data_IF_256601392675
#
_entry.id   IF_256601392675
#
_cell.length_a   1.000
_cell.length_b   1.000
_cell.length_c   1.000
_cell.angle_alpha   90.00
_cell.angle_beta   90.00
_cell.angle_gamma   90.00
#
_symmetry.space_group_name_H-M   'P 1'
#
loop_
_entity.id
_entity.type
_entity.pdbx_description
1 polymer ?
#
# COMPACT_ATOMS: atom_id res chain seq x y z
N UNK A 1 30.13 20.42 18.65
CA UNK A 1 28.86 21.16 18.68
C UNK A 1 28.10 20.07 18.38
N UNK A 2 27.46 19.90 19.77
CA UNK A 2 26.19 18.99 19.82
C UNK A 2 25.23 19.63 19.32
N UNK A 3 24.81 19.23 17.91
CA UNK A 3 23.39 19.75 17.45
C UNK A 3 22.23 18.87 18.08
N UNK A 4 22.02 19.47 18.97
CA UNK A 4 20.85 18.45 20.05
C UNK A 4 19.56 18.77 19.00
N UNK A 5 19.25 17.86 18.43
CA UNK A 5 18.20 17.69 16.99
C UNK A 5 16.99 17.29 17.83
N UNK A 6 16.09 18.51 18.67
CA UNK A 6 14.46 18.22 18.82
C UNK A 6 14.26 17.36 18.52
N UNK A 7 13.35 16.02 19.30
CA UNK A 7 12.52 14.97 18.50
C UNK A 7 11.90 15.49 18.30
N UNK A 8 11.72 15.33 16.78
CA UNK A 8 10.65 16.12 15.96
C UNK A 8 9.25 14.85 16.26
N UNK A 9 8.80 14.82 17.49
CA UNK A 9 7.68 13.83 17.52
C UNK A 9 6.17 13.38 16.39
N UNK A 10 6.54 14.67 15.49
CA UNK A 10 5.21 15.12 15.04
C UNK A 10 5.31 14.52 13.14
N UNK A 11 6.60 13.83 12.94
CA UNK A 11 6.57 13.17 11.72
C UNK A 11 5.88 11.82 11.24
N UNK A 12 5.35 10.92 12.51
CA UNK A 12 5.02 9.92 12.24
C UNK A 12 3.44 9.97 11.71
N UNK A 13 3.05 11.37 13.02
CA UNK A 13 1.51 11.47 12.85
C UNK A 13 1.40 12.03 11.76
N UNK A 14 1.98 13.47 10.97
CA UNK A 14 1.99 13.74 10.00
C UNK A 14 1.38 13.01 8.81
N UNK A 15 2.38 12.35 8.72
CA UNK A 15 2.19 10.79 7.60
C UNK A 15 1.55 10.32 7.54
N UNK A 16 0.30 9.93 8.77
CA UNK A 16 -0.88 9.48 8.88
C UNK A 16 -1.64 10.37 8.39
N UNK A 17 -1.43 11.62 9.30
CA UNK A 17 -2.73 12.42 8.58
C UNK A 17 -2.47 12.92 7.12
N UNK A 18 -1.29 12.71 6.51
CA UNK A 18 -1.11 12.77 4.88
C UNK A 18 -1.95 11.71 4.17
N UNK A 19 -2.07 10.24 4.86
CA UNK A 19 -2.39 9.32 4.57
C UNK A 19 -3.89 8.93 4.13
N UNK A 20 -4.85 10.22 5.45
CA UNK A 20 -6.00 10.23 5.27
C UNK A 20 -6.29 11.49 3.78
N UNK A 21 -5.78 12.45 4.42
CA UNK A 21 -5.19 13.01 2.76
C UNK A 21 -6.05 12.79 1.51
N UNK A 22 -4.81 11.97 1.48
CA UNK A 22 -4.82 11.10 -0.09
C UNK A 22 -6.20 10.28 -0.20
N UNK A 23 -6.60 9.56 1.04
CA UNK A 23 -7.80 8.66 1.05
C UNK A 23 -8.88 9.65 0.28
N UNK A 24 -8.95 10.85 0.68
CA UNK A 24 -10.01 12.01 0.22
C UNK A 24 -9.56 12.29 -0.80
N UNK A 25 -8.67 12.52 -1.09
CA UNK A 25 -8.57 13.70 -2.62
C UNK A 25 -8.55 12.40 -3.71
N UNK A 26 -8.07 11.42 -3.61
CA UNK A 26 -8.25 10.35 -4.33
C UNK A 26 -9.41 9.61 -4.36
N UNK A 27 -10.18 9.21 -3.31
CA UNK A 27 -11.18 8.10 -3.84
C UNK A 27 -12.49 8.73 -3.88
N UNK A 28 -12.23 10.27 -4.00
CA UNK A 28 -13.87 10.75 -4.07
C UNK A 28 -13.79 11.62 -5.68
N UNK A 29 -14.66 10.75 -6.74
CA UNK A 29 -14.67 11.20 -8.33
C UNK A 29 -14.83 12.50 -8.09
N UNK A 30 -13.97 13.48 -8.68
CA UNK A 30 -14.32 14.74 -8.96
C UNK A 30 -13.56 15.57 -10.34
N UNK A 31 -13.91 15.95 -11.04
CA UNK A 31 -13.45 16.39 -12.40
C UNK A 31 -12.60 17.59 -11.62
N UNK A 32 -11.20 17.74 -11.54
CA UNK A 32 -10.50 18.93 -11.33
C UNK A 32 -9.68 19.02 -12.35
N UNK A 33 -9.55 21.07 -12.87
CA UNK A 33 -8.74 21.08 -13.67
C UNK A 33 -7.36 20.73 -13.44
N UNK A 34 -6.41 21.10 -14.54
CA UNK A 34 -5.03 20.32 -14.86
C UNK A 34 -4.24 20.65 -13.92
N UNK A 35 -4.00 22.56 -13.55
CA UNK A 35 -3.32 22.89 -12.77
C UNK A 35 -3.86 22.32 -11.35
N UNK A 36 -5.15 22.58 -10.85
CA UNK A 36 -5.75 21.66 -9.80
C UNK A 36 -5.13 20.77 -9.30
N UNK A 37 -5.62 19.92 -10.36
CA UNK A 37 -4.96 18.27 -10.17
C UNK A 37 -3.19 17.95 -9.80
N UNK A 38 -2.39 19.15 -10.68
CA UNK A 38 -0.86 19.22 -9.87
C UNK A 38 -0.71 19.79 -9.01
N UNK A 39 -1.42 20.54 -8.71
CA UNK A 39 -1.31 21.45 -7.14
C UNK A 39 -1.66 20.30 -6.14
N UNK A 40 -2.80 19.71 -6.38
CA UNK A 40 -3.27 18.93 -4.97
C UNK A 40 -2.15 17.62 -5.05
N UNK A 41 -1.84 17.04 -6.12
CA UNK A 41 -0.88 15.65 -6.36
C UNK A 41 0.54 16.69 -5.45
N UNK A 42 1.46 17.89 -5.81
CA UNK A 42 2.49 18.18 -5.57
C UNK A 42 2.45 18.62 -4.15
N UNK A 43 1.29 19.05 -3.51
CA UNK A 43 1.01 19.45 -2.01
C UNK A 43 1.08 18.08 -1.22
N UNK A 44 0.07 17.33 -1.73
CA UNK A 44 0.17 15.67 -0.84
C UNK A 44 1.77 15.02 -1.12
N UNK A 45 2.33 15.28 -2.03
CA UNK A 45 3.67 14.68 -2.33
C UNK A 45 4.62 15.43 -1.40
N UNK A 46 4.64 16.64 -1.63
CA UNK A 46 5.46 17.46 -0.79
C UNK A 46 4.97 17.27 0.76
N UNK A 47 4.19 17.36 1.56
CA UNK A 47 3.49 17.25 2.46
C UNK A 47 4.11 15.29 3.23
N UNK A 48 4.19 14.39 2.32
CA UNK A 48 4.81 13.18 2.29
C UNK A 48 6.20 13.34 2.72
N UNK A 49 6.82 13.86 1.83
CA UNK A 49 8.51 13.91 1.47
C UNK A 49 8.86 14.63 2.99
N UNK A 50 8.23 15.99 3.50
CA UNK A 50 8.68 16.33 4.15
C UNK A 50 8.45 15.67 5.55
N UNK A 51 7.54 15.03 5.77
CA UNK A 51 6.81 14.00 7.17
C UNK A 51 8.13 12.86 6.80
N UNK A 52 8.49 12.72 5.97
CA UNK A 52 9.44 11.38 5.60
C UNK A 52 10.85 11.85 5.61
N UNK A 53 11.02 12.69 5.25
CA UNK A 53 12.67 13.39 5.64
C UNK A 53 13.28 13.53 6.57
N UNK A 54 13.13 13.50 7.46
CA UNK A 54 13.56 14.03 9.25
C UNK A 54 13.88 12.33 9.78
N UNK A 55 12.59 11.68 9.33
CA UNK A 55 13.39 10.37 9.71
C UNK A 55 14.32 9.78 9.22
N UNK A 56 13.53 9.62 7.80
CA UNK A 56 14.73 8.91 7.17
C UNK A 56 16.23 9.33 6.97
N UNK A 57 16.50 10.81 7.56
CA UNK A 57 17.77 11.29 6.95
C UNK A 57 19.04 10.92 8.48
N UNK A 58 17.83 11.06 9.81
CA UNK A 58 18.31 10.30 11.22
C UNK A 58 18.78 8.96 10.78
N UNK A 59 18.17 8.07 10.51
CA UNK A 59 18.33 6.70 10.15
C UNK A 59 19.59 7.00 8.69
N UNK A 60 19.93 7.12 7.96
CA UNK A 60 20.79 7.75 7.23
C UNK A 60 22.31 8.38 7.84
N UNK A 61 22.37 9.29 8.80
CA UNK A 61 23.24 9.78 9.71
C UNK A 61 23.84 8.70 10.61
N UNK A 62 23.03 7.95 11.12
CA UNK A 62 23.68 7.22 12.26
C UNK A 62 24.52 6.14 12.32
N UNK A 63 25.36 6.40 10.91
CA UNK A 63 26.29 5.01 10.31
C UNK A 63 25.64 3.61 10.42
N UNK A 64 24.49 3.52 10.96
CA UNK A 64 23.98 2.15 11.33
C UNK A 64 23.39 1.21 9.79
N UNK A 65 23.80 0.61 9.38
CA UNK A 65 23.34 -0.13 8.56
C UNK A 65 21.68 -0.96 8.60
N UNK A 66 21.77 -1.48 9.99
CA UNK A 66 20.57 -2.25 10.16
C UNK A 66 19.44 -1.24 9.69
N UNK A 67 19.72 0.30 10.69
CA UNK A 67 18.61 1.11 10.82
C UNK A 67 18.03 1.45 9.47
N UNK A 68 19.59 2.31 8.51
CA UNK A 68 19.50 2.68 6.76
C UNK A 68 18.56 1.38 6.44
N UNK A 69 18.24 -0.23 6.79
CA UNK A 69 17.47 -0.49 5.91
C UNK A 69 16.11 -0.61 6.35
N UNK A 70 15.99 -0.76 7.52
CA UNK A 70 14.39 -0.73 8.00
C UNK A 70 13.89 0.90 7.70
N UNK A 71 14.76 2.08 7.11
CA UNK A 71 14.00 3.31 6.69
C UNK A 71 14.01 3.18 5.45
N UNK A 72 14.78 2.28 4.28
CA UNK A 72 14.68 2.26 3.40
C UNK A 72 13.34 1.28 3.04
N UNK A 73 12.99 0.03 3.98
CA UNK A 73 11.83 -0.46 3.98
C UNK A 73 10.48 0.55 4.32
N UNK A 74 10.55 0.93 5.66
CA UNK A 74 9.49 1.98 5.75
C UNK A 74 9.24 3.15 4.35
N UNK A 75 10.28 3.44 3.85
CA UNK A 75 10.51 4.46 2.76
C UNK A 75 9.40 3.85 1.35
N UNK A 76 9.64 2.64 1.06
CA UNK A 76 9.15 1.90 0.35
C UNK A 76 7.72 1.45 0.24
N UNK A 77 7.42 1.16 1.73
CA UNK A 77 5.91 0.97 2.11
C UNK A 77 5.30 2.76 1.80
N UNK A 78 5.82 3.15 1.82
CA UNK A 78 4.95 4.19 1.94
C UNK A 78 4.78 4.86 0.74
N UNK A 79 5.88 5.01 -0.51
CA UNK A 79 5.65 5.33 -1.51
C UNK A 79 4.45 4.67 -2.39
N UNK A 80 3.58 3.37 -2.46
CA UNK A 80 2.39 3.59 -3.30
C UNK A 80 1.45 4.09 -3.19
N UNK A 81 1.29 4.78 -1.61
CA UNK A 81 0.52 5.67 -1.32
C UNK A 81 0.53 7.21 -2.22
N UNK A 82 1.77 7.69 -1.95
CA UNK A 82 2.50 8.59 -2.46
C UNK A 82 2.33 8.58 -3.91
N UNK A 83 2.24 7.31 -4.74
CA UNK A 83 2.33 7.67 -6.34
C UNK A 83 0.73 7.67 -6.34
N UNK A 84 -0.18 7.13 -5.58
CA UNK A 84 -1.55 7.34 -5.63
C UNK A 84 -1.96 8.54 -5.67
N UNK A 85 -1.33 9.57 -5.12
CA UNK A 85 -1.55 11.09 -4.82
C UNK A 85 -1.73 11.83 -6.49
N UNK A 86 -1.12 11.15 -7.70
CA UNK A 86 -1.00 11.72 -8.58
C UNK A 86 -2.56 11.40 -9.23
N UNK A 87 -3.28 11.15 -8.71
CA UNK A 87 -4.65 10.84 -9.57
C UNK A 87 -5.89 11.38 -8.75
N UNK A 88 -5.81 12.55 -8.25
CA UNK A 88 -6.81 13.37 -7.50
C UNK A 88 -8.06 13.32 -8.50
N UNK A 89 -8.98 12.89 -7.43
CA UNK A 89 -10.06 12.94 -8.30
C UNK A 89 -10.79 11.78 -9.03
N UNK A 90 -9.79 10.79 -9.35
CA UNK A 90 -10.23 9.69 -10.18
C UNK A 90 -11.38 8.98 -10.09
N UNK A 91 -11.36 8.65 -8.29
CA UNK A 91 -12.86 7.79 -7.85
C UNK A 91 -12.10 6.35 -8.36
N UNK A 92 -13.29 5.70 -8.31
CA UNK A 92 -13.36 4.03 -8.50
C UNK A 92 -13.13 3.94 -10.12
N UNK A 93 -12.55 3.04 -10.59
CA UNK A 93 -12.58 2.83 -11.96
C UNK A 93 -13.59 2.85 -12.96
N UNK A 94 -14.66 2.39 -12.35
CA UNK A 94 -16.14 2.59 -13.62
C UNK A 94 -16.74 3.53 -13.43
N UNK A 95 -16.20 4.84 -12.47
CA UNK A 95 -16.59 6.42 -12.47
C UNK A 95 -15.52 7.20 -14.05
N UNK A 96 -14.17 6.37 -13.94
CA UNK A 96 -13.41 7.22 -14.68
C UNK A 96 -13.41 6.83 -16.27
N UNK A 97 -12.94 7.89 -17.05
CA UNK A 97 -12.44 7.58 -18.71
C UNK A 97 -11.46 6.64 -18.97
N UNK A 98 -11.58 6.08 -20.27
CA UNK A 98 -10.22 4.76 -20.52
C UNK A 98 -9.29 5.62 -20.11
N UNK A 99 -8.80 6.53 -20.88
CA UNK A 99 -7.47 7.40 -20.48
C UNK A 99 -7.02 7.44 -18.91
N UNK A 100 -8.06 7.54 -18.37
CA UNK A 100 -7.54 7.70 -16.60
C UNK A 100 -6.90 6.54 -15.92
N UNK A 101 -8.25 5.42 -16.29
CA UNK A 101 -8.16 3.88 -16.48
C UNK A 101 -6.67 3.50 -16.33
N UNK A 102 -6.42 3.86 -17.43
CA UNK A 102 -4.41 3.53 -18.26
C UNK A 102 -3.66 3.90 -17.34
N UNK A 103 -3.63 5.27 -17.13
CA UNK A 103 -3.15 5.38 -16.29
C UNK A 103 -2.53 5.00 -14.45
N UNK A 104 -4.26 4.90 -14.04
CA UNK A 104 -4.56 4.22 -12.71
C UNK A 104 -3.54 2.77 -13.36
N UNK A 105 -4.21 2.19 -14.24
CA UNK A 105 -3.34 0.66 -14.04
C UNK A 105 -2.14 0.49 -14.12
N UNK A 106 -1.07 1.56 -14.67
CA UNK A 106 0.39 2.00 -14.44
C UNK A 106 0.79 2.35 -13.46
N UNK A 107 0.27 3.16 -12.66
CA UNK A 107 0.59 3.79 -11.28
C UNK A 107 0.68 2.03 -10.48
N UNK A 108 -0.81 1.59 -10.38
CA UNK A 108 -0.80 0.41 -9.49
C UNK A 108 0.13 -0.72 -9.98
N UNK A 109 0.68 -1.15 -10.82
CA UNK A 109 2.15 -1.74 -11.59
C UNK A 109 3.46 -1.31 -10.54
N UNK A 110 3.36 -0.20 -11.01
CA UNK A 110 5.00 0.90 -10.21
C UNK A 110 4.39 0.38 -8.61
N UNK A 111 3.70 0.70 -8.30
CA UNK A 111 3.33 0.70 -6.28
C UNK A 111 2.84 -0.70 -6.44
N UNK A 112 3.02 -1.73 -7.01
CA UNK A 112 2.76 -3.26 -6.54
C UNK A 112 4.01 -3.72 -6.24
N UNK A 113 5.16 -3.50 -7.20
CA UNK A 113 6.45 -3.69 -7.42
C UNK A 113 7.31 -2.62 -6.49
N UNK A 114 7.04 -1.72 -6.16
CA UNK A 114 7.50 -1.18 -5.11
C UNK A 114 7.32 -1.33 -3.48
N UNK A 115 5.68 -1.79 -3.43
CA UNK A 115 5.72 -2.48 -1.63
C UNK A 115 6.29 -3.71 -2.12
N UNK A 116 6.02 -4.64 -3.16
CA UNK A 116 6.38 -6.16 -2.99
C UNK A 116 8.24 -6.08 -2.42
N UNK A 117 8.95 -4.91 -3.13
CA UNK A 117 10.34 -5.00 -2.68
C UNK A 117 10.72 -4.10 -1.36
N UNK A 118 9.06 -3.75 -0.65
CA UNK A 118 9.36 -2.86 0.78
C UNK A 118 8.71 -4.26 1.72
N UNK A 119 7.90 -5.44 1.43
CA UNK A 119 7.52 -6.10 2.46
C UNK A 119 8.39 -7.20 1.73
N UNK A 120 9.28 -8.16 0.70
CA UNK A 120 10.40 -8.93 0.77
C UNK A 120 11.04 -8.17 1.49
N UNK A 121 11.68 -7.13 1.48
CA UNK A 121 12.94 -6.34 2.54
C UNK A 121 12.99 -6.60 4.11
N UNK A 122 11.34 -6.47 4.38
CA UNK A 122 10.90 -6.56 5.76
C UNK A 122 11.53 -8.03 6.26
N UNK A 123 11.18 -8.38 5.88
CA UNK A 123 11.99 -10.35 6.69
C UNK A 123 13.14 -10.57 7.62
N UNK A 124 14.06 -9.84 6.74
CA UNK A 124 15.83 -9.43 7.61
C UNK A 124 15.69 -9.22 8.73
N UNK A 125 15.37 -7.66 8.68
CA UNK A 125 15.23 -7.08 9.90
C UNK A 125 14.74 -6.79 11.16
N UNK A 126 13.34 -7.49 10.60
CA UNK A 126 12.73 -8.52 11.98
C UNK A 126 12.89 -9.77 11.98
N UNK A 127 13.64 -10.60 11.47
CA UNK A 127 14.08 -12.08 12.05
C UNK A 127 14.97 -11.90 12.55
N UNK A 128 16.19 -11.14 12.53
CA UNK A 128 17.69 -10.86 13.11
C UNK A 128 17.62 -10.42 14.27
N UNK A 129 16.67 -9.47 14.74
CA UNK A 129 16.77 -8.88 15.91
C UNK A 129 15.96 -9.31 17.11
N UNK A 130 15.11 -10.35 17.20
CA UNK A 130 14.92 -11.27 18.06
C UNK A 130 14.52 -12.54 17.69
N UNK A 131 14.70 -13.39 16.52
CA UNK A 131 14.59 -14.30 15.70
C UNK A 131 13.30 -15.11 15.79
N UNK A 132 12.68 -14.24 14.85
CA UNK A 132 11.01 -14.46 14.75
C UNK A 132 11.50 -15.15 13.24
N UNK A 133 11.28 -16.61 13.33
CA UNK A 133 11.65 -17.57 12.58
C UNK A 133 10.68 -17.96 11.70
N UNK A 134 9.44 -17.39 12.09
CA UNK A 134 7.72 -18.20 11.41
C UNK A 134 6.97 -16.89 10.87
N UNK A 135 6.46 -15.94 11.99
CA UNK A 135 5.75 -14.67 11.53
C UNK A 135 6.54 -13.74 10.17
N UNK A 136 7.97 -13.41 10.52
CA UNK A 136 8.44 -12.71 9.48
C UNK A 136 8.59 -13.30 8.06
N UNK A 137 9.11 -14.43 7.58
CA UNK A 137 8.91 -15.47 6.75
C UNK A 137 7.53 -15.68 6.19
N UNK A 138 6.64 -15.73 7.11
CA UNK A 138 5.55 -16.49 6.95
C UNK A 138 4.64 -14.87 5.95
N UNK A 139 5.18 -13.72 6.46
CA UNK A 139 4.85 -12.44 5.86
C UNK A 139 5.35 -11.86 4.43
N UNK A 140 6.45 -12.32 4.32
CA UNK A 140 7.37 -12.16 3.03
C UNK A 140 7.17 -13.43 2.00
N UNK A 141 6.34 -14.67 2.44
CA UNK A 141 5.62 -15.26 1.60
C UNK A 141 5.17 -14.82 0.52
N UNK A 142 3.69 -14.48 1.64
CA UNK A 142 3.08 -13.77 1.39
C UNK A 142 2.28 -12.50 0.61
N UNK A 143 3.35 -11.45 1.27
CA UNK A 143 3.76 -10.27 0.45
C UNK A 143 4.35 -10.40 -1.15
N UNK A 144 5.51 -11.35 -1.20
CA UNK A 144 5.50 -11.91 -2.50
C UNK A 144 4.76 -12.57 -3.49
N UNK A 145 3.88 -13.40 -3.36
CA UNK A 145 2.27 -13.55 -3.73
C UNK A 145 1.45 -12.48 -3.72
N UNK A 146 1.69 -12.08 -2.68
CA UNK A 146 0.49 -10.70 -3.48
C UNK A 146 1.14 -9.54 -4.66
N UNK A 147 2.60 -9.32 -4.47
CA UNK A 147 3.20 -8.66 -5.25
C UNK A 147 3.03 -9.07 -6.60
N UNK A 148 3.34 -10.21 -6.72
CA UNK A 148 3.71 -10.83 -8.26
C UNK A 148 2.61 -11.22 -8.76
N UNK A 149 1.37 -11.46 -7.96
CA UNK A 149 -0.05 -11.81 -8.76
C UNK A 149 -1.17 -10.30 -9.13
N UNK A 150 -0.38 -9.26 -8.11
CA UNK A 150 -0.97 -7.83 -8.15
C UNK A 150 -0.28 -7.46 -9.95
N UNK A 151 0.93 -7.54 -9.91
CA UNK A 151 1.67 -6.98 -11.10
C UNK A 151 1.03 -7.57 -12.19
N UNK A 152 0.79 -9.17 -12.30
CA UNK A 152 0.48 -10.01 -13.30
C UNK A 152 -1.10 -9.08 -13.78
N UNK A 153 -1.74 -8.99 -12.62
CA UNK A 153 -3.42 -8.08 -12.99
C UNK A 153 -3.68 -6.92 -12.95
N UNK A 154 -2.29 -6.19 -12.94
CA UNK A 154 -1.66 -4.73 -13.15
C UNK A 154 -1.65 -4.63 -14.64
N UNK A 155 -0.44 -5.14 -15.21
CA UNK A 155 -0.26 -5.74 -16.35
C UNK A 155 -1.23 -6.41 -17.65
N UNK A 156 -2.61 -6.64 -17.33
CA UNK A 156 -3.80 -7.65 -17.92
C UNK A 156 -4.04 -6.13 -17.68
N UNK A 157 -4.54 -5.34 -17.10
CA UNK A 157 -5.36 -4.51 -17.18
C UNK A 157 -4.65 -3.04 -18.02
N UNK A 158 -3.20 -3.28 -17.86
CA UNK A 158 -2.77 -1.99 -18.91
C UNK A 158 -3.05 -2.40 -20.15
N UNK A 159 -2.42 -3.90 -20.44
CA UNK A 159 -3.09 -4.24 -22.08
C UNK A 159 -4.18 -4.31 -22.47
N UNK A 160 -5.05 -4.67 -21.75
CA UNK A 160 -6.85 -4.30 -21.62
C UNK A 160 -7.34 -2.82 -22.65
N UNK A 161 -6.63 -2.00 -21.39
CA UNK A 161 -6.68 -0.16 -21.68
C UNK A 161 -6.24 0.06 -23.13
N UNK A 162 -5.20 -0.70 -23.45
CA UNK A 162 -4.06 -0.53 -24.40
C UNK A 162 -5.35 -0.96 -26.16
N UNK A 163 -6.05 -1.84 -25.68
CA UNK A 163 -6.45 -2.92 -26.54
C UNK A 163 -7.55 -2.09 -26.85
N UNK A 164 -8.63 -1.35 -26.08
CA UNK A 164 -9.28 -0.85 -26.09
C UNK A 164 -9.72 0.85 -26.78
N UNK A 165 -8.35 1.16 -26.60
CA UNK A 165 -8.19 2.50 -27.29
C UNK A 165 -8.28 2.36 -28.74
N UNK A 166 -7.19 1.18 -29.54
CA UNK A 166 -7.34 0.80 -30.75
C UNK A 166 -8.15 -0.58 -31.61
N UNK A 167 -9.13 -1.18 -30.94
CA UNK A 167 -10.74 -1.83 -30.77
C UNK A 167 -9.60 -2.68 -32.25
N UNK A 168 -9.00 -4.03 -31.79
CA UNK A 168 -8.53 -4.55 -33.19
C UNK A 168 -10.04 -5.22 -33.48
N UNK A 169 -9.54 -6.11 -35.24
CA UNK A 169 -10.72 -6.00 -35.80
C UNK A 169 -11.26 -7.09 -34.70
N UNK A 170 -11.36 -8.15 -34.27
CA UNK A 170 -11.25 -9.28 -33.33
C UNK A 170 -11.25 -8.74 -31.96
N UNK A 171 -11.52 -7.86 -31.48
CA UNK A 171 -11.81 -7.21 -30.04
C UNK A 171 -12.74 -7.81 -29.53
N UNK A 172 -12.50 -8.78 -28.32
CA UNK A 172 -13.45 -9.08 -27.73
C UNK A 172 -13.05 -8.52 -25.87
N UNK A 173 -14.79 -7.72 -25.75
CA UNK A 173 -14.29 -7.29 -24.37
C UNK A 173 -13.80 -7.79 -23.18
N UNK A 174 -13.18 -7.03 -22.28
CA UNK A 174 -12.44 -7.76 -21.10
C UNK A 174 -13.78 -8.55 -20.28
N UNK A 175 -14.93 -7.27 -19.96
CA UNK A 175 -16.11 -7.80 -19.17
C UNK A 175 -17.14 -8.76 -19.35
N UNK A 176 -17.33 -9.76 -19.25
CA UNK A 176 -18.09 -11.29 -19.16
C UNK A 176 -17.00 -12.40 -20.00
N UNK A 177 -15.52 -12.36 -19.82
CA UNK A 177 -14.74 -13.11 -20.37
C UNK A 177 -14.30 -13.96 -19.63
N UNK A 178 -13.62 -15.09 -20.12
CA UNK A 178 -12.82 -15.86 -18.85
C UNK A 178 -11.86 -14.83 -18.86
N UNK A 179 -10.89 -14.19 -19.29
CA UNK A 179 -9.97 -13.01 -19.07
C UNK A 179 -10.30 -12.47 -17.87
N UNK A 180 -11.55 -11.67 -18.48
CA UNK A 180 -11.96 -10.73 -17.31
C UNK A 180 -12.13 -11.63 -16.02
N UNK A 181 -13.20 -12.93 -15.83
CA UNK A 181 -12.74 -13.59 -14.65
C UNK A 181 -11.34 -13.96 -14.02
N UNK A 182 -10.68 -14.10 -14.85
CA UNK A 182 -9.08 -14.64 -14.46
C UNK A 182 -8.74 -13.62 -13.57
N UNK A 183 -8.58 -12.20 -14.50
CA UNK A 183 -8.39 -10.75 -13.50
C UNK A 183 -8.65 -10.54 -12.49
N UNK A 184 -10.14 -11.13 -12.37
CA UNK A 184 -10.80 -10.67 -10.96
C UNK A 184 -10.27 -11.28 -9.39
N UNK A 185 -10.11 -12.90 -9.88
CA UNK A 185 -9.67 -13.97 -9.59
C UNK A 185 -8.22 -13.66 -8.78
N UNK A 186 -7.36 -13.14 -9.96
CA UNK A 186 -5.86 -12.40 -9.16
C UNK A 186 -5.77 -11.22 -8.58
N UNK A 187 -7.14 -10.50 -8.51
CA UNK A 187 -7.27 -9.20 -7.98
C UNK A 187 -7.79 -9.64 -6.24
N UNK A 188 -8.43 -10.81 -6.35
CA UNK A 188 -8.81 -11.00 -4.95
C UNK A 188 -7.81 -12.14 -4.12
N UNK A 189 -6.72 -12.99 -4.55
CA UNK A 189 -5.74 -13.21 -4.53
C UNK A 189 -4.57 -12.40 -4.08
N UNK A 190 -4.43 -11.50 -4.95
CA UNK A 190 -3.52 -10.44 -4.50
C UNK A 190 -3.85 -9.48 -3.41
N UNK A 191 -5.24 -9.19 -3.17
CA UNK A 191 -5.82 -9.03 -1.80
C UNK A 191 -6.06 -9.51 -0.55
N UNK A 192 -6.31 -10.89 -1.15
CA UNK A 192 -6.16 -11.97 0.57
C UNK A 192 -4.47 -11.97 0.76
N UNK A 193 -3.71 -12.19 0.44
CA UNK A 193 -2.44 -12.33 0.20
C UNK A 193 -1.50 -11.30 1.23
N UNK A 194 -2.35 -9.97 0.68
CA UNK A 194 -1.50 -8.26 1.06
C UNK A 194 -2.16 -8.59 3.00
N UNK A 195 -3.57 -8.40 2.87
CA UNK A 195 -3.80 -8.44 4.43
C UNK A 195 -3.37 -9.84 5.18
N UNK A 196 -3.12 -11.13 4.54
CA UNK A 196 -2.52 -11.91 5.20
C UNK A 196 -0.75 -11.49 5.74
N UNK A 197 -0.02 -11.08 4.57
CA UNK A 197 1.32 -11.11 4.78
C UNK A 197 1.09 -9.26 5.99
N UNK A 198 0.10 -8.76 5.85
CA UNK A 198 0.08 -7.36 6.73
C UNK A 198 0.04 -7.98 7.95
N UNK A 199 -1.40 -8.76 8.32
CA UNK A 199 -1.16 -9.30 9.80
C UNK A 199 -0.12 -9.79 10.35
N UNK A 200 0.51 -10.87 9.87
CA UNK A 200 1.92 -11.64 10.07
C UNK A 200 2.95 -10.53 10.34
N UNK A 201 2.80 -9.60 9.48
CA UNK A 201 4.02 -8.45 9.46
C UNK A 201 3.83 -7.61 10.77
N UNK A 202 2.18 -7.21 11.23
CA UNK A 202 2.37 -6.34 12.34
C UNK A 202 2.17 -7.42 13.36
N UNK A 203 2.27 -8.79 13.77
CA UNK A 203 2.46 -9.52 14.99
C UNK A 203 4.26 -9.80 15.10
N UNK A 204 4.77 -9.35 14.02
CA UNK A 204 6.27 -9.47 14.05
C UNK A 204 6.91 -8.37 14.55
N UNK A 205 6.51 -6.95 14.21
CA UNK A 205 6.38 -5.79 14.58
C UNK A 205 6.29 -5.67 15.91
N UNK A 206 5.01 -6.18 16.44
CA UNK A 206 4.75 -6.55 17.94
C UNK A 206 5.89 -7.15 19.00
N UNK A 207 6.01 -8.17 18.48
CA UNK A 207 6.98 -9.44 19.07
C UNK A 207 8.47 -8.47 19.05
N UNK A 208 9.12 -7.88 17.70
CA UNK A 208 10.39 -7.20 18.01
C UNK A 208 10.50 -5.42 18.71
N UNK A 209 9.49 -5.46 19.52
CA UNK A 209 8.91 -3.89 20.37
C UNK A 209 8.74 -2.91 19.64
N UNK A 210 8.68 -2.78 18.11
CA UNK A 210 8.28 -1.80 17.26
C UNK A 210 6.97 -1.04 17.08
N UNK A 211 5.92 -2.06 17.27
CA UNK A 211 4.81 -1.74 17.42
C UNK A 211 4.46 -2.37 19.12
N UNK A 212 3.15 -1.61 19.96
CA UNK A 212 2.97 -1.74 20.79
C UNK A 212 1.99 -3.04 20.20
N UNK A 213 1.91 -4.33 21.32
CA UNK A 213 0.86 -5.66 21.07
C UNK A 213 -0.30 -5.43 20.66
N UNK A 214 -0.81 -4.22 21.28
CA UNK A 214 -2.51 -4.07 20.93
C UNK A 214 -2.55 -3.21 19.76
N UNK A 215 -1.70 -2.34 19.44
CA UNK A 215 -1.87 -1.74 17.98
C UNK A 215 -1.53 -2.95 16.60
N UNK A 216 -1.00 -3.94 16.97
CA UNK A 216 -1.00 -4.82 16.29
C UNK A 216 -1.91 -6.06 16.09
N UNK A 217 -2.17 -6.25 17.76
CA UNK A 217 -3.29 -6.98 17.39
C UNK A 217 -4.87 -6.39 16.85
N UNK A 218 -4.91 -4.76 17.22
CA UNK A 218 -5.61 -4.25 16.16
C UNK A 218 -5.64 -4.47 14.67
N UNK A 219 -4.16 -4.02 13.80
CA UNK A 219 -3.98 -4.12 12.30
C UNK A 219 -4.45 -5.51 11.68
N UNK A 220 -4.13 -6.68 12.76
CA UNK A 220 -4.39 -8.21 12.68
C UNK A 220 -5.67 -8.56 12.52
N UNK A 221 -6.53 -7.93 13.33
CA UNK A 221 -8.01 -7.99 13.34
C UNK A 221 -9.00 -7.60 12.01
N UNK A 222 -8.45 -6.02 12.18
CA UNK A 222 -8.84 -5.79 10.67
C UNK A 222 -8.41 -6.38 9.54
N UNK A 223 -7.49 -6.97 9.62
CA UNK A 223 -6.82 -7.81 8.04
C UNK A 223 -7.75 -9.31 8.27
N UNK A 224 -7.99 -9.79 9.40
CA UNK A 224 -8.87 -11.21 9.73
C UNK A 224 -10.14 -10.34 8.89
N UNK A 225 -10.39 -9.44 9.32
CA UNK A 225 -12.24 -9.24 9.10
C UNK A 225 -12.02 -8.85 7.91
N UNK A 226 -11.39 -7.91 7.24
CA UNK A 226 -11.05 -7.20 5.53
C UNK A 226 -10.87 -9.07 4.70
N UNK A 227 -9.94 -9.57 5.25
CA UNK A 227 -10.21 -11.60 4.73
C UNK A 227 -11.58 -12.12 4.69
N UNK A 228 -12.43 -12.10 5.71
CA UNK A 228 -13.52 -12.76 5.69
C UNK A 228 -14.65 -11.99 4.67
N UNK A 229 -14.96 -10.38 4.36
CA UNK A 229 -15.04 -9.66 3.83
C UNK A 229 -14.63 -9.68 2.63
N UNK A 230 -13.76 -10.11 2.35
CA UNK A 230 -13.21 -10.86 0.77
C UNK A 230 -13.79 -12.15 0.45
N UNK A 231 -13.69 -13.06 1.63
CA UNK A 231 -14.36 -14.69 1.35
C UNK A 231 -16.03 -14.42 1.22
N UNK A 232 -16.75 -13.29 1.48
CA UNK A 232 -17.91 -13.36 1.35
C UNK A 232 -18.73 -12.74 0.13
N UNK A 233 -17.33 -11.85 -0.81
CA UNK A 233 -17.72 -11.02 -1.82
C UNK A 233 -17.33 -12.04 -3.17
N UNK A 234 -16.52 -13.22 -2.54
CA UNK A 234 -16.31 -14.13 -3.39
C UNK A 234 -15.30 -13.96 -4.29
N UNK A 235 -14.89 -14.64 -5.58
CA UNK A 235 -13.83 -14.41 -6.47
C UNK A 235 -14.28 -13.53 -7.76
N UNK A 236 -15.30 -13.31 -8.10
CA UNK A 236 -15.86 -12.35 -9.08
C UNK A 236 -15.99 -11.23 -8.77
N UNK A 237 -15.78 -9.97 -8.93
CA UNK A 237 -16.04 -8.75 -8.52
C UNK A 237 -17.70 -8.58 -9.14
N UNK A 238 -18.09 -8.96 -8.62
CA UNK A 238 -20.11 -8.68 -8.98
C UNK A 238 -20.04 -7.22 -9.89
N UNK A 239 -21.28 -7.02 -10.73
CA UNK A 239 -21.44 -5.61 -11.64
C UNK A 239 -21.88 -4.81 -9.99
N UNK A 240 -20.86 -3.80 -9.86
CA UNK A 240 -21.34 -3.35 -8.88
C UNK A 240 -22.37 -2.65 -8.61
N UNK A 241 -23.46 -2.49 -7.75
CA UNK A 241 -24.68 -1.85 -7.89
C UNK A 241 -24.25 -0.79 -7.02
N UNK A 242 -25.08 0.49 -6.99
CA UNK A 242 -25.69 1.65 -7.22
C UNK A 242 -24.94 2.23 -5.47
N UNK A 243 -24.94 1.23 -4.23
CA UNK A 243 -24.88 0.60 -3.06
C UNK A 243 -23.14 0.44 -2.91
N UNK A 244 -22.44 0.01 -4.13
CA UNK A 244 -21.36 -0.78 -3.61
C UNK A 244 -20.60 -0.37 -2.30
N UNK A 245 -20.73 0.82 -1.98
CA UNK A 245 -19.92 1.72 -0.87
C UNK A 245 -20.45 0.86 0.59
N UNK A 246 -21.30 0.15 0.40
CA UNK A 246 -22.10 -0.65 1.34
C UNK A 246 -21.50 -2.00 2.24
N UNK A 247 -20.95 -2.40 0.90
CA UNK A 247 -20.43 -3.69 0.88
C UNK A 247 -19.27 -3.96 1.14
N UNK A 248 -18.48 -4.33 2.43
CA UNK A 248 -17.72 -4.38 2.78
C UNK A 248 -16.16 -5.30 1.96
N UNK A 249 -16.76 -6.14 1.60
CA UNK A 249 -16.09 -6.89 0.79
C UNK A 249 -15.44 -6.02 -0.90
N UNK A 250 -16.20 -5.49 -1.56
CA UNK A 250 -16.16 -4.47 -2.66
C UNK A 250 -15.14 -3.33 -1.83
N UNK A 251 -15.33 -2.62 -0.59
CA UNK A 251 -14.48 -1.93 -0.50
C UNK A 251 -13.26 -2.51 0.00
N UNK A 252 -12.70 -3.30 0.21
CA UNK A 252 -11.46 -4.13 1.01
C UNK A 252 -10.92 -4.79 -0.66
N UNK A 253 -11.97 -5.47 -1.51
CA UNK A 253 -11.27 -5.72 -2.31
C UNK A 253 -10.71 -4.43 -3.68
N UNK A 254 -10.94 -2.84 -3.06
CA UNK A 254 -10.56 -2.16 -3.92
C UNK A 254 -8.59 -2.46 -3.86
N UNK A 255 -8.45 -2.16 -5.11
CA UNK A 255 -6.77 -2.60 -4.79
C UNK A 255 -5.79 -2.10 -4.54
N UNK A 256 -5.82 -1.06 -4.30
CA UNK A 256 -5.61 -0.05 -3.27
C UNK A 256 -5.63 0.18 -1.74
N UNK A 257 -6.73 -0.54 -1.18
CA UNK A 257 -7.29 -0.35 -0.10
C UNK A 257 -6.69 -1.63 0.78
N UNK A 258 -5.86 -2.79 0.14
CA UNK A 258 -5.03 -3.59 1.06
C UNK A 258 -3.64 -3.24 1.45
N UNK A 259 -3.47 -2.27 0.75
CA UNK A 259 -1.90 -1.41 0.87
C UNK A 259 -1.91 -0.07 2.04
N UNK A 260 -2.98 -0.18 2.45
CA UNK A 260 -3.47 1.18 3.69
C UNK A 260 -2.36 0.86 5.15
N UNK A 261 -2.27 -0.60 5.09
CA UNK A 261 -1.52 -1.56 6.12
C UNK A 261 -0.36 -1.69 6.35
N UNK A 262 -0.31 -1.57 5.24
CA UNK A 262 1.27 -1.95 4.32
C UNK A 262 1.80 -0.22 4.85
N UNK A 263 1.35 0.27 4.27
CA UNK A 263 1.82 2.01 4.44
C UNK A 263 2.04 2.34 6.59
N UNK A 264 1.12 1.97 6.97
CA UNK A 264 1.00 2.18 8.38
C UNK A 264 2.64 1.41 9.80
N UNK A 265 2.45 0.01 8.72
CA UNK A 265 4.04 -0.64 9.05
C UNK A 265 4.76 0.15 8.51
N UNK A 266 4.94 0.78 7.44
CA UNK A 266 5.88 1.66 6.94
C UNK A 266 6.26 2.77 7.84
N UNK A 267 5.33 3.78 8.09
CA UNK A 267 5.51 4.86 8.74
C UNK A 267 6.08 4.11 10.41
N UNK A 268 5.84 2.84 11.14
CA UNK A 268 6.33 2.39 11.92
C UNK A 268 7.42 1.93 12.14
N UNK A 269 7.81 1.80 10.76
CA UNK A 269 9.47 1.31 10.58
C UNK A 269 10.61 2.20 10.49
N UNK A 270 10.19 3.62 9.96
CA UNK A 270 10.88 5.08 9.41
C UNK A 270 10.99 5.67 11.27
N UNK A 271 9.87 5.32 11.77
CA UNK A 271 9.70 5.81 13.48
C UNK A 271 10.64 5.27 13.81
N UNK A 272 10.71 3.74 14.15
CA UNK A 272 11.89 2.80 14.85
C UNK A 272 13.06 3.20 14.19
N UNK A 273 13.21 3.23 13.32
CA UNK A 273 14.66 3.58 12.30
C UNK A 273 15.36 4.56 12.76
N UNK A 274 14.47 5.83 12.73
CA UNK A 274 14.92 7.39 13.12
C UNK A 274 15.62 7.28 14.82
N UNK A 275 14.81 6.61 15.42
CA UNK A 275 14.70 6.68 17.28
C UNK A 275 16.14 5.91 17.53
N UNK A 276 16.54 4.67 17.11
CA UNK A 276 16.99 3.31 17.05
C UNK A 276 16.44 2.72 18.46
N UNK A 277 16.87 1.58 18.88
CA UNK A 277 16.13 0.42 19.90
C UNK A 277 16.22 1.56 21.28
N UNK A 278 15.11 1.25 21.94
CA UNK A 278 15.38 2.13 23.29
C UNK A 278 16.52 1.43 24.03
N UNK A 279 17.20 1.75 24.48
CA UNK A 279 18.05 1.15 25.96
C UNK A 279 17.08 0.81 26.53
N UNK A 280 17.25 -0.88 26.82
CA UNK A 280 16.40 -1.10 27.90
C UNK A 280 17.12 -0.81 29.09
N UNK A 281 16.65 0.14 29.78
CA UNK A 281 16.86 0.32 31.39
C UNK A 281 16.28 -0.51 32.25
#
# INVERSE_FOLDING_TARGET
MSITTKRNGWSGPLLVVALCAAIVIFGKPARYSIPASLALSAIQLLMMAIAAAPLLLRAWRSGDEHRRRIALVGTLLILPWALLTLMPGYGPPFASNLAMNHVRFVILFVSAAVLGAGLFLLKEPLADAAGDRLLAPLGQASGLFAALIQLVWAALMIGWTMSEAHKPVAYLPLYGTPLGNAADVLLFFAGLMTYVSTALYALSFARQGWLRPAWAGIIASVAALAVVALMVRGLQYPDLPDDWFAMPGMIVGIPAIPWLMPYLLGVCALVHAAHGPKAVA
#
